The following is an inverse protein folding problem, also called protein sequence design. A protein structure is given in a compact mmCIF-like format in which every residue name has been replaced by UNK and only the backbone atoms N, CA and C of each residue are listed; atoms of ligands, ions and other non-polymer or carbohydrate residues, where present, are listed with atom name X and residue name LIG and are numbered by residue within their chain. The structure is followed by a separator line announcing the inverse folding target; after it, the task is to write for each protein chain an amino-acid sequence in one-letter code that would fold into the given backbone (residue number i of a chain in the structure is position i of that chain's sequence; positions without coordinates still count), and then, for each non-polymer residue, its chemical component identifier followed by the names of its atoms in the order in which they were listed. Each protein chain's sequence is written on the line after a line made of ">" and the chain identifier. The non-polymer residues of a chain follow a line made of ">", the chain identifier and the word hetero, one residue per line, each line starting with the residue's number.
data_IF_829014916951
#
_entry.id   IF_829014916951
#
_cell.length_a   1.000
_cell.length_b   1.000
_cell.length_c   1.000
_cell.angle_alpha   90.00
_cell.angle_beta   90.00
_cell.angle_gamma   90.00
#
_symmetry.space_group_name_H-M   'P 1'
#
loop_
_entity.id
_entity.type
_entity.pdbx_description
1 polymer ?
#
# COMPACT_ATOMS: atom_id res chain seq x y z
N UNK A 1 -79.12 39.75 -41.73
CA UNK A 1 -79.52 40.90 -40.67
C UNK A 1 -77.62 41.66 -39.94
N UNK A 2 -78.00 42.75 -40.02
CA UNK A 2 -77.00 43.59 -40.91
C UNK A 2 -75.64 44.11 -40.32
N UNK A 3 -75.01 44.85 -40.68
CA UNK A 3 -74.87 45.64 -41.12
C UNK A 3 -73.45 46.18 -41.79
N UNK A 4 -73.40 46.89 -42.92
CA UNK A 4 -72.84 48.17 -43.28
C UNK A 4 -71.08 48.44 -43.31
N UNK A 5 -70.54 48.71 -44.06
CA UNK A 5 -69.56 50.03 -44.61
C UNK A 5 -68.38 50.46 -44.12
N UNK A 6 -67.82 50.95 -44.33
CA UNK A 6 -67.43 51.75 -45.96
C UNK A 6 -66.05 51.70 -46.57
N UNK A 7 -65.74 51.35 -47.54
CA UNK A 7 -64.97 52.92 -48.59
C UNK A 7 -63.49 52.98 -48.51
N UNK A 8 -62.97 53.26 -49.70
CA UNK A 8 -62.99 53.32 -51.19
C UNK A 8 -61.76 53.22 -51.76
N UNK A 9 -61.62 52.81 -53.45
CA UNK A 9 -60.75 52.29 -54.60
C UNK A 9 -59.45 53.77 -54.61
N UNK A 10 -59.09 53.22 -55.73
CA UNK A 10 -58.26 52.44 -56.05
C UNK A 10 -56.62 52.99 -57.00
N UNK A 11 -55.86 52.23 -57.28
CA UNK A 11 -54.87 51.99 -58.84
C UNK A 11 -53.87 50.77 -58.74
N UNK A 12 -53.13 50.18 -59.80
CA UNK A 12 -53.70 49.28 -60.55
C UNK A 12 -52.41 48.20 -61.10
N UNK A 13 -53.14 47.14 -61.97
CA UNK A 13 -52.29 46.38 -62.83
C UNK A 13 -51.00 45.09 -62.38
N UNK A 14 -51.03 44.26 -62.71
CA UNK A 14 -51.65 43.48 -64.02
C UNK A 14 -51.65 41.62 -63.43
N UNK A 15 -52.38 41.24 -64.51
CA UNK A 15 -52.57 39.87 -64.78
C UNK A 15 -51.49 38.68 -64.58
N UNK A 16 -51.95 37.56 -64.03
CA UNK A 16 -51.44 36.25 -64.57
C UNK A 16 -51.17 35.21 -63.99
N UNK A 17 -51.80 33.81 -64.51
CA UNK A 17 -52.66 32.82 -63.91
C UNK A 17 -51.21 31.66 -63.10
N UNK A 18 -52.04 31.15 -62.56
CA UNK A 18 -52.86 29.94 -62.04
C UNK A 18 -51.41 28.78 -62.00
N UNK A 19 -50.27 28.65 -60.84
CA UNK A 19 -50.54 27.49 -60.08
C UNK A 19 -49.55 26.08 -60.96
N UNK A 20 -48.20 25.75 -60.90
CA UNK A 20 -47.97 24.36 -60.59
C UNK A 20 -47.19 24.58 -59.44
N UNK A 21 -47.31 23.46 -58.56
CA UNK A 21 -46.21 23.32 -57.50
C UNK A 21 -44.71 22.90 -57.61
N UNK A 22 -44.76 23.82 -57.01
CA UNK A 22 -42.88 23.53 -56.79
C UNK A 22 -42.66 23.32 -55.02
N UNK A 23 -41.92 21.95 -55.21
CA UNK A 23 -41.40 21.58 -53.64
C UNK A 23 -39.87 23.09 -54.03
N UNK A 24 -40.07 23.31 -52.36
CA UNK A 24 -38.62 24.34 -52.16
C UNK A 24 -38.61 23.05 -50.84
N UNK A 25 -37.42 22.77 -50.93
CA UNK A 25 -36.39 21.92 -50.14
C UNK A 25 -35.49 23.34 -50.46
N UNK A 26 -35.84 24.62 -48.95
CA UNK A 26 -34.69 25.24 -48.77
C UNK A 26 -33.87 24.27 -47.30
N UNK A 27 -32.83 23.71 -47.86
CA UNK A 27 -31.89 23.40 -46.83
C UNK A 27 -31.31 24.75 -45.80
N UNK A 28 -32.00 24.66 -44.59
CA UNK A 28 -31.00 25.74 -44.08
C UNK A 28 -30.05 24.99 -43.40
N UNK A 29 -28.36 25.13 -44.23
CA UNK A 29 -26.82 24.74 -43.58
C UNK A 29 -26.77 26.48 -42.73
N UNK A 30 -27.20 26.39 -42.40
CA UNK A 30 -26.08 27.55 -41.54
C UNK A 30 -26.34 27.53 -39.76
N UNK A 31 -25.73 26.90 -39.17
CA UNK A 31 -25.46 27.11 -37.34
C UNK A 31 -24.18 26.08 -37.02
N UNK A 32 -24.57 24.80 -36.97
CA UNK A 32 -23.68 23.83 -35.90
C UNK A 32 -22.44 24.10 -35.98
N UNK A 33 -21.28 24.53 -36.58
CA UNK A 33 -20.17 24.83 -36.54
C UNK A 33 -19.73 25.73 -34.90
N UNK A 34 -20.51 26.41 -35.03
CA UNK A 34 -19.70 27.52 -34.20
C UNK A 34 -20.01 26.69 -32.44
N UNK A 35 -21.44 26.21 -32.50
CA UNK A 35 -21.58 25.30 -31.19
C UNK A 35 -20.63 24.38 -30.85
N UNK A 36 -20.11 23.02 -31.98
CA UNK A 36 -19.12 22.42 -31.90
C UNK A 36 -17.67 22.45 -31.39
N UNK A 37 -17.37 24.18 -32.02
CA UNK A 37 -16.12 25.06 -32.02
C UNK A 37 -15.79 25.44 -30.29
N UNK A 38 -16.87 26.21 -29.94
CA UNK A 38 -17.26 26.33 -28.36
C UNK A 38 -17.46 25.07 -27.71
N UNK A 39 -17.54 24.00 -27.68
CA UNK A 39 -17.82 22.66 -27.16
C UNK A 39 -16.18 21.99 -27.16
N UNK A 40 -15.94 22.26 -28.35
CA UNK A 40 -14.17 21.28 -27.96
C UNK A 40 -13.16 22.48 -27.22
N UNK A 41 -13.47 23.78 -27.22
CA UNK A 41 -12.78 24.89 -26.65
C UNK A 41 -12.55 24.67 -25.28
N UNK A 42 -14.23 24.92 -24.60
CA UNK A 42 -14.19 24.40 -23.14
C UNK A 42 -13.62 22.94 -22.82
N UNK A 43 -14.07 21.78 -23.55
CA UNK A 43 -13.31 21.19 -23.30
C UNK A 43 -11.49 21.21 -22.91
N UNK A 44 -11.07 21.58 -23.89
CA UNK A 44 -9.69 21.85 -24.04
C UNK A 44 -9.47 22.70 -22.87
N UNK A 45 -10.19 23.83 -22.56
CA UNK A 45 -10.10 24.54 -21.56
C UNK A 45 -9.92 23.56 -20.26
N UNK A 46 -11.03 22.84 -20.48
CA UNK A 46 -11.04 22.13 -19.38
C UNK A 46 -9.98 21.08 -18.59
N UNK A 47 -9.56 20.44 -19.94
CA UNK A 47 -8.33 19.82 -19.87
C UNK A 47 -6.79 20.11 -19.21
N UNK A 48 -6.78 21.42 -19.23
CA UNK A 48 -5.49 22.57 -19.13
C UNK A 48 -5.93 22.80 -17.96
N UNK A 49 -6.96 22.75 -17.28
CA UNK A 49 -6.78 23.48 -15.74
C UNK A 49 -6.78 21.75 -15.08
N UNK A 50 -7.43 20.79 -15.44
CA UNK A 50 -6.96 19.51 -14.68
C UNK A 50 -6.10 19.20 -15.10
N UNK A 51 -5.03 19.55 -16.18
CA UNK A 51 -3.37 19.46 -16.13
C UNK A 51 -2.69 20.36 -15.15
N UNK A 52 -3.15 21.32 -15.27
CA UNK A 52 -2.45 22.52 -14.23
C UNK A 52 -2.65 21.95 -12.61
N UNK A 53 -3.49 21.23 -12.52
CA UNK A 53 -4.15 20.32 -10.99
C UNK A 53 -3.61 18.91 -10.98
N UNK A 54 -2.95 18.87 -11.82
CA UNK A 54 -2.52 17.05 -11.65
C UNK A 54 -1.62 17.01 -10.72
N UNK A 55 -1.83 15.45 -10.52
CA UNK A 55 -0.55 15.42 -8.57
C UNK A 55 0.44 15.48 -9.30
N UNK A 56 1.12 15.47 -10.40
CA UNK A 56 2.44 15.14 -11.15
C UNK A 56 3.11 17.19 -11.20
N UNK A 57 1.75 18.10 -11.27
CA UNK A 57 2.19 19.09 -11.17
C UNK A 57 2.13 19.98 -9.91
N UNK A 58 1.44 19.50 -8.95
CA UNK A 58 1.34 19.56 -7.77
C UNK A 58 2.58 18.86 -6.99
N UNK A 59 3.39 17.55 -7.58
CA UNK A 59 4.07 17.43 -6.87
C UNK A 59 5.36 18.22 -7.18
N UNK A 60 5.82 18.79 -8.48
CA UNK A 60 6.64 19.46 -9.32
C UNK A 60 6.29 20.80 -8.54
N UNK A 61 5.80 21.24 -7.74
CA UNK A 61 5.29 23.12 -7.60
C UNK A 61 5.79 22.78 -5.78
N UNK A 62 5.97 21.51 -5.52
CA UNK A 62 6.05 21.47 -3.84
C UNK A 62 7.80 20.91 -3.75
N UNK A 63 8.18 20.09 -4.71
CA UNK A 63 9.66 20.02 -4.65
C UNK A 63 10.58 20.72 -4.85
N UNK A 64 11.63 21.43 -4.67
CA UNK A 64 13.06 21.88 -5.12
C UNK A 64 13.69 21.92 -6.14
N UNK A 65 13.37 20.51 -6.45
CA UNK A 65 14.06 19.53 -7.40
C UNK A 65 13.57 18.75 -8.49
N UNK A 66 13.91 18.12 -10.07
CA UNK A 66 12.98 17.37 -10.53
C UNK A 66 12.72 16.09 -9.44
N UNK A 67 11.47 15.63 -9.43
CA UNK A 67 11.43 14.31 -8.62
C UNK A 67 11.59 13.42 -9.33
N UNK A 68 12.88 12.17 -8.61
CA UNK A 68 13.33 11.29 -9.25
C UNK A 68 13.30 10.72 -8.24
N UNK A 69 12.11 9.59 -7.80
CA UNK A 69 12.10 8.81 -6.81
C UNK A 69 12.79 7.37 -6.60
N UNK A 70 13.30 7.71 -5.04
CA UNK A 70 14.13 6.01 -5.24
C UNK A 70 13.37 5.08 -4.05
N UNK A 71 12.78 4.69 -4.39
CA UNK A 71 12.06 3.48 -3.90
C UNK A 71 12.55 2.09 -3.39
N UNK A 72 13.10 1.83 -1.74
CA UNK A 72 13.68 1.27 -1.16
C UNK A 72 13.51 0.23 -0.30
N UNK A 73 13.96 -0.37 0.11
CA UNK A 73 13.59 -0.95 1.75
C UNK A 73 14.42 -0.17 2.77
N UNK A 74 14.01 0.05 4.21
CA UNK A 74 13.92 0.60 5.04
C UNK A 74 15.03 0.13 6.19
N UNK A 75 16.03 0.27 6.56
CA UNK A 75 17.07 0.01 7.78
C UNK A 75 16.87 1.08 9.01
N UNK A 76 17.65 0.13 9.59
CA UNK A 76 17.69 0.80 11.12
C UNK A 76 18.24 2.92 10.92
N UNK A 77 19.14 2.43 9.87
CA UNK A 77 19.82 3.47 9.38
C UNK A 77 19.01 4.73 9.10
N UNK A 78 17.50 4.23 8.82
CA UNK A 78 16.66 5.53 8.80
C UNK A 78 15.59 5.88 9.82
N UNK A 79 15.84 5.31 10.82
CA UNK A 79 15.00 5.46 11.88
C UNK A 79 14.61 6.58 12.40
N UNK A 80 15.78 7.79 12.31
CA UNK A 80 15.16 9.11 12.41
C UNK A 80 14.52 9.91 11.89
N UNK A 81 14.90 9.65 10.40
CA UNK A 81 14.07 9.86 9.25
C UNK A 81 12.43 9.77 9.23
N UNK A 82 12.28 8.37 9.58
CA UNK A 82 10.66 7.50 9.79
C UNK A 82 10.46 8.45 11.03
N UNK A 83 11.35 8.56 12.26
CA UNK A 83 10.43 8.92 13.27
C UNK A 83 9.81 10.42 13.04
N UNK A 84 10.93 11.60 12.41
CA UNK A 84 10.56 12.37 12.02
C UNK A 84 9.31 12.60 11.07
N UNK A 85 9.17 11.83 10.06
CA UNK A 85 8.01 11.54 9.18
C UNK A 85 7.11 11.01 9.60
N UNK A 86 6.88 10.53 10.63
CA UNK A 86 5.76 9.75 11.42
C UNK A 86 5.27 10.92 12.24
N UNK A 87 6.19 11.91 13.32
CA UNK A 87 5.87 13.08 13.93
C UNK A 87 5.22 13.90 13.52
N UNK A 88 5.35 14.49 12.07
CA UNK A 88 4.77 15.41 11.26
C UNK A 88 3.56 14.84 10.18
N UNK A 89 2.90 13.46 10.20
CA UNK A 89 2.18 12.92 9.59
C UNK A 89 1.06 12.40 10.05
N UNK A 90 1.18 12.24 11.66
CA UNK A 90 0.18 12.02 12.41
C UNK A 90 0.07 13.01 13.65
N UNK A 91 -0.89 13.83 13.40
CA UNK A 91 -1.25 15.09 14.46
C UNK A 91 -1.54 14.19 15.84
N UNK A 92 -2.03 12.99 15.80
CA UNK A 92 -2.79 12.53 16.96
C UNK A 92 -1.53 11.68 17.05
N UNK A 93 -0.55 12.04 18.47
CA UNK A 93 0.47 11.07 18.89
C UNK A 93 0.15 9.89 19.32
N UNK A 94 -0.90 9.28 19.60
CA UNK A 94 -1.54 7.66 20.28
C UNK A 94 -2.00 7.26 18.73
N UNK A 95 -2.03 7.79 17.50
CA UNK A 95 -2.04 7.31 16.34
C UNK A 95 -0.53 6.56 15.69
N UNK A 96 0.36 7.18 16.02
CA UNK A 96 1.83 7.01 15.38
C UNK A 96 2.31 5.68 16.05
N UNK A 97 2.83 4.66 15.10
CA UNK A 97 3.57 3.56 15.50
C UNK A 97 4.77 3.55 16.21
N UNK A 98 5.55 5.09 16.51
CA UNK A 98 6.59 5.44 17.72
C UNK A 98 5.93 5.80 19.12
N UNK A 99 5.63 4.66 19.59
CA UNK A 99 5.18 4.24 21.11
C UNK A 99 5.70 4.84 22.08
N UNK A 100 6.44 5.85 22.49
CA UNK A 100 6.87 6.40 23.22
C UNK A 100 6.72 5.92 24.71
N UNK A 101 5.83 5.21 24.74
CA UNK A 101 5.82 5.20 26.37
C UNK A 101 6.58 4.01 27.23
N UNK A 102 7.88 3.49 26.55
CA UNK A 102 8.32 2.56 27.24
C UNK A 102 10.37 3.13 26.94
N UNK A 103 10.52 4.19 26.48
CA UNK A 103 11.73 4.52 26.19
C UNK A 103 12.07 6.25 27.40
N UNK A 104 12.47 6.61 27.94
CA UNK A 104 12.69 7.65 28.56
C UNK A 104 13.62 8.50 27.17
N UNK A 105 14.38 8.12 26.14
CA UNK A 105 14.95 9.12 25.36
C UNK A 105 14.08 9.19 24.57
N UNK A 106 13.54 10.46 23.86
CA UNK A 106 12.63 10.77 22.96
C UNK A 106 13.16 10.66 21.64
N UNK A 107 14.38 10.04 20.65
CA UNK A 107 15.47 10.14 20.14
C UNK A 107 15.52 8.81 19.45
N UNK A 108 15.12 7.73 20.10
CA UNK A 108 14.87 6.10 20.14
C UNK A 108 13.59 5.40 20.14
N UNK A 109 12.58 5.20 19.41
CA UNK A 109 11.53 4.77 19.35
C UNK A 109 11.90 3.28 19.36
N UNK A 110 11.40 2.47 20.51
CA UNK A 110 11.76 1.33 20.57
C UNK A 110 11.03 0.33 19.38
N UNK A 111 9.72 0.75 19.28
CA UNK A 111 8.51 -0.62 18.21
C UNK A 111 9.30 0.13 17.05
N UNK A 112 9.38 1.22 16.67
CA UNK A 112 10.12 1.38 15.50
C UNK A 112 11.52 0.59 14.82
N UNK A 113 12.26 0.90 15.94
CA UNK A 113 13.60 0.21 15.78
C UNK A 113 13.37 -1.22 15.83
N UNK A 114 12.34 -2.03 16.89
CA UNK A 114 12.04 -3.05 16.78
C UNK A 114 11.83 -3.83 15.06
N UNK A 115 10.94 -3.25 14.86
CA UNK A 115 10.26 -3.44 13.05
C UNK A 115 11.43 -3.33 12.28
N UNK A 116 12.16 -1.74 12.18
CA UNK A 116 13.16 -2.22 11.16
C UNK A 116 14.37 -2.83 11.23
N UNK A 117 14.80 -3.21 12.83
CA UNK A 117 15.81 -4.29 12.99
C UNK A 117 15.56 -5.85 12.62
N UNK A 118 13.62 -6.46 13.18
CA UNK A 118 13.55 -7.60 12.64
C UNK A 118 12.91 -8.00 11.55
N UNK A 119 12.05 -7.09 10.82
CA UNK A 119 11.96 -7.37 9.28
C UNK A 119 12.37 -5.86 8.62
N UNK A 120 13.42 -5.90 8.02
CA UNK A 120 13.05 -4.35 7.68
C UNK A 120 12.84 -4.40 5.89
N UNK A 121 12.93 -5.77 5.34
CA UNK A 121 12.46 -6.37 3.96
C UNK A 121 11.16 -6.28 4.19
N UNK A 122 10.29 -5.95 4.89
CA UNK A 122 8.86 -5.87 5.07
C UNK A 122 8.45 -3.79 5.08
N UNK A 123 9.58 -3.38 5.11
CA UNK A 123 9.32 -2.18 5.45
C UNK A 123 10.29 -1.14 3.54
N UNK A 124 9.47 -0.39 3.58
CA UNK A 124 9.74 0.97 1.99
C UNK A 124 9.66 1.82 2.23
N UNK A 125 10.93 2.65 1.98
CA UNK A 125 10.37 3.94 1.81
C UNK A 125 10.77 4.84 0.18
N UNK A 126 10.12 5.84 -0.15
CA UNK A 126 10.03 6.88 -1.29
C UNK A 126 11.14 7.67 -0.48
N UNK A 127 12.24 7.63 -1.14
CA UNK A 127 13.27 9.14 -1.33
C UNK A 127 13.35 10.06 -1.91
N UNK A 128 14.26 11.14 -2.07
CA UNK A 128 14.86 11.61 -3.15
C UNK A 128 15.84 12.63 -2.91
N UNK A 129 16.75 12.33 -4.11
CA UNK A 129 17.84 13.08 -3.69
C UNK A 129 17.62 14.90 -3.93
N UNK A 130 18.16 15.57 -2.58
CA UNK A 130 17.80 16.76 -2.34
C UNK A 130 19.47 17.89 -2.37
N UNK A 131 19.61 18.22 -3.13
CA UNK A 131 21.16 19.21 -3.24
C UNK A 131 20.85 20.26 -2.29
N UNK A 132 21.85 20.41 -0.65
CA UNK A 132 20.63 21.70 0.02
C UNK A 132 21.31 22.87 -0.70
N UNK A 133 21.94 23.63 -1.50
CA UNK A 133 21.84 24.61 -1.87
C UNK A 133 20.91 24.92 -2.98
N UNK A 134 19.95 23.79 -3.43
CA UNK A 134 18.92 23.70 -4.42
C UNK A 134 17.50 24.12 -3.22
N UNK A 135 17.71 23.62 -2.26
CA UNK A 135 16.46 23.99 -1.19
C UNK A 135 16.73 24.96 -0.24
N UNK A 136 16.89 25.77 -0.80
CA UNK A 136 17.04 27.73 -0.36
C UNK A 136 15.66 28.00 0.28
N UNK A 137 14.87 28.14 1.40
CA UNK A 137 13.30 28.48 1.63
C UNK A 137 12.58 26.78 1.84
N UNK A 138 13.03 25.99 1.53
CA UNK A 138 12.25 25.06 1.33
C UNK A 138 12.96 23.60 2.67
N UNK A 139 11.94 24.06 3.55
CA UNK A 139 12.31 22.67 5.20
C UNK A 139 11.37 21.33 4.62
N UNK A 140 11.73 20.61 4.64
CA UNK A 140 11.03 19.37 5.02
C UNK A 140 11.35 18.70 6.86
N UNK A 141 10.83 18.16 7.32
CA UNK A 141 10.89 17.18 8.88
C UNK A 141 12.00 16.75 8.54
N UNK A 142 12.11 15.62 7.42
CA UNK A 142 13.16 14.81 7.39
C UNK A 142 14.44 15.44 6.69
N UNK A 143 14.66 16.16 6.45
CA UNK A 143 15.67 16.71 6.64
C UNK A 143 16.82 17.01 6.80
N UNK A 144 16.79 17.31 8.67
CA UNK A 144 17.80 17.06 9.34
C UNK A 144 18.36 15.76 9.51
N UNK A 145 17.47 14.60 9.68
CA UNK A 145 17.50 13.24 9.65
C UNK A 145 18.53 12.75 8.06
N UNK A 146 18.46 13.44 7.15
CA UNK A 146 18.80 12.80 6.26
C UNK A 146 20.24 12.54 6.10
N UNK A 147 20.48 11.65 5.00
CA UNK A 147 22.07 11.21 5.27
C UNK A 147 22.20 11.55 3.16
N UNK A 148 24.14 12.02 3.31
CA UNK A 148 24.51 12.08 2.28
C UNK A 148 24.08 10.72 1.16
N UNK A 149 24.25 11.21 -0.20
CA UNK A 149 23.94 10.24 -1.29
C UNK A 149 25.47 9.41 -1.10
N UNK A 150 26.32 10.34 -1.23
CA UNK A 150 27.30 9.68 -1.42
C UNK A 150 28.08 10.95 -0.70
N UNK A 151 29.11 10.27 0.01
CA UNK A 151 30.37 11.05 0.71
C UNK A 151 31.11 11.89 0.32
N UNK A 152 31.75 11.65 -0.88
CA UNK A 152 32.47 12.25 -1.46
C UNK A 152 32.23 13.11 -2.60
N UNK A 153 30.69 13.84 -2.56
CA UNK A 153 30.07 14.54 -3.43
C UNK A 153 30.17 15.91 -3.19
N UNK A 154 30.71 16.52 -4.55
CA UNK A 154 30.89 18.27 -3.50
C UNK A 154 29.58 18.92 -3.98
N UNK A 155 28.48 18.68 -3.87
CA UNK A 155 27.36 19.14 -4.42
C UNK A 155 26.58 18.65 -2.57
N UNK A 156 27.25 17.76 -1.72
CA UNK A 156 26.60 17.86 -0.45
C UNK A 156 25.09 17.08 -0.62
N UNK A 157 24.41 16.60 -1.60
CA UNK A 157 23.40 16.08 -2.14
C UNK A 157 23.03 14.80 -0.73
N UNK A 158 21.74 15.22 -0.19
CA UNK A 158 21.53 14.00 0.56
C UNK A 158 20.40 13.61 0.21
N UNK A 159 19.91 12.31 0.65
CA UNK A 159 18.30 11.43 0.65
C UNK A 159 17.40 11.56 1.38
N UNK A 160 16.70 12.57 1.11
CA UNK A 160 15.41 12.74 2.03
C UNK A 160 13.93 12.06 1.69
N UNK A 161 13.72 11.59 3.28
CA UNK A 161 12.39 10.44 2.93
C UNK A 161 10.98 11.41 2.73
N UNK A 162 10.65 10.95 1.93
CA UNK A 162 9.11 11.36 1.20
C UNK A 162 7.92 10.77 2.19
N UNK A 163 7.96 9.35 1.76
CA UNK A 163 6.60 8.53 2.39
C UNK A 163 7.64 7.37 3.10
N UNK A 164 6.96 6.82 3.63
CA UNK A 164 7.19 5.45 4.32
C UNK A 164 5.94 4.53 4.65
N UNK A 165 6.13 3.13 4.43
CA UNK A 165 6.09 1.96 4.93
C UNK A 165 6.44 1.35 5.69
N UNK A 166 5.78 1.26 7.15
CA UNK A 166 6.44 0.41 8.08
C UNK A 166 5.57 -1.03 8.47
N UNK A 167 5.55 -2.30 8.42
CA UNK A 167 5.38 -3.83 8.38
C UNK A 167 6.42 -4.52 9.12
N UNK A 168 5.29 -5.44 9.74
CA UNK A 168 5.72 -7.04 10.06
C UNK A 168 4.65 -7.92 9.72
N UNK A 169 5.48 -9.52 9.98
CA UNK A 169 4.03 -10.61 9.49
C UNK A 169 3.63 -11.09 10.78
N UNK A 170 2.52 -11.32 10.57
CA UNK A 170 1.05 -11.87 11.89
C UNK A 170 0.76 -13.09 11.19
N UNK A 171 0.07 -13.57 12.05
CA UNK A 171 -0.83 -15.09 12.11
C UNK A 171 -1.52 -14.65 11.27
N UNK A 172 -2.83 -13.87 12.11
CA UNK A 172 -3.80 -13.71 11.58
C UNK A 172 -3.91 -13.14 10.18
N UNK A 173 -5.55 -13.18 10.04
CA UNK A 173 -5.94 -12.20 8.71
C UNK A 173 -6.34 -11.37 8.99
N UNK A 174 -6.53 -10.51 10.20
CA UNK A 174 -6.88 -9.28 10.73
C UNK A 174 -5.60 -8.89 11.58
N UNK A 175 -5.18 -7.77 11.40
CA UNK A 175 -4.21 -6.90 12.61
C UNK A 175 -4.64 -7.04 14.22
N UNK A 176 -4.46 -7.76 15.19
CA UNK A 176 -4.93 -7.43 16.37
C UNK A 176 -3.83 -6.47 17.26
N UNK A 177 -3.69 -6.31 18.53
CA UNK A 177 -3.34 -5.58 19.53
C UNK A 177 -1.71 -6.44 19.39
N UNK A 178 -2.06 -7.38 19.92
CA UNK A 178 -0.66 -8.15 19.90
C UNK A 178 0.32 -8.18 18.67
N UNK A 179 -0.02 -8.12 17.49
CA UNK A 179 0.19 -7.62 16.06
C UNK A 179 1.07 -6.06 16.34
N UNK A 180 0.37 -5.21 16.85
CA UNK A 180 0.96 -3.61 17.15
C UNK A 180 2.15 -3.83 17.95
N UNK A 181 2.39 -5.01 19.02
CA UNK A 181 2.96 -4.81 20.19
C UNK A 181 4.78 -5.24 19.65
N UNK A 182 5.64 -5.50 20.61
CA UNK A 182 7.16 -5.83 20.45
C UNK A 182 7.20 -6.52 21.96
N UNK A 183 8.09 -7.81 22.13
CA UNK A 183 8.50 -8.16 23.29
C UNK A 183 9.67 -7.73 23.95
N UNK A 184 9.60 -6.83 24.93
CA UNK A 184 10.40 -6.22 26.04
C UNK A 184 12.02 -6.22 25.55
N UNK A 185 12.56 -7.67 25.93
CA UNK A 185 13.61 -8.35 25.34
C UNK A 185 14.34 -8.65 23.81
N UNK A 186 13.20 -7.98 22.92
CA UNK A 186 13.47 -8.11 21.44
C UNK A 186 15.06 -8.00 21.20
N UNK A 187 15.94 -7.26 21.45
CA UNK A 187 17.10 -6.96 21.01
C UNK A 187 18.29 -8.15 21.47
N UNK A 188 17.54 -9.04 22.87
CA UNK A 188 18.64 -9.56 23.39
C UNK A 188 18.10 -10.96 22.93
N UNK A 189 16.86 -11.30 22.18
CA UNK A 189 16.07 -12.32 21.45
C UNK A 189 17.02 -13.24 20.48
N UNK A 190 18.24 -12.73 20.01
CA UNK A 190 18.51 -13.26 19.16
C UNK A 190 17.73 -13.97 17.43
N UNK A 191 16.73 -13.28 17.32
CA UNK A 191 15.86 -13.59 16.36
C UNK A 191 15.11 -15.16 16.71
N UNK A 192 14.91 -15.14 17.96
CA UNK A 192 13.72 -16.09 18.13
C UNK A 192 12.23 -15.34 18.57
N UNK A 193 11.04 -16.11 17.66
CA UNK A 193 9.97 -15.57 17.79
C UNK A 193 9.61 -15.11 19.02
N UNK A 194 8.36 -14.15 19.48
CA UNK A 194 7.77 -14.27 20.60
C UNK A 194 5.84 -14.01 20.04
N UNK A 195 5.21 -14.61 20.95
CA UNK A 195 3.61 -14.69 20.78
C UNK A 195 3.30 -13.21 20.51
N UNK A 196 4.13 -12.27 19.90
CA UNK A 196 4.02 -10.28 20.43
C UNK A 196 4.72 -10.06 19.03
N UNK A 197 4.59 -8.91 18.36
CA UNK A 197 4.89 -8.30 17.03
C UNK A 197 4.83 -9.31 15.77
N UNK A 198 6.36 -9.02 15.78
CA UNK A 198 6.73 -9.75 14.28
C UNK A 198 6.28 -11.48 14.53
N UNK A 199 5.49 -12.15 13.57
CA UNK A 199 5.88 -13.74 13.55
C UNK A 199 6.40 -14.03 11.92
N UNK A 200 7.59 -14.75 12.57
CA UNK A 200 8.31 -15.00 10.98
C UNK A 200 7.40 -15.97 10.36
N UNK A 201 6.35 -16.72 10.54
CA UNK A 201 5.61 -18.17 10.02
C UNK A 201 4.78 -17.10 9.67
N UNK A 202 4.05 -16.22 9.84
CA UNK A 202 2.84 -15.88 9.26
C UNK A 202 2.76 -15.27 7.95
N UNK A 203 1.86 -15.39 7.23
CA UNK A 203 1.44 -15.20 6.04
C UNK A 203 0.84 -14.06 5.60
N UNK A 204 0.18 -13.14 6.99
CA UNK A 204 -0.51 -11.96 6.51
C UNK A 204 0.60 -10.61 6.99
N UNK A 205 1.32 -9.62 6.07
CA UNK A 205 1.72 -8.69 6.35
C UNK A 205 1.01 -7.93 6.62
N UNK A 206 0.89 -7.21 8.43
CA UNK A 206 0.54 -5.90 8.83
C UNK A 206 1.21 -4.94 8.50
N UNK A 207 0.44 -3.86 7.62
CA UNK A 207 0.78 -2.70 7.53
C UNK A 207 0.89 -1.71 9.00
N UNK A 208 1.24 -1.43 9.41
CA UNK A 208 1.72 -0.72 11.21
C UNK A 208 1.71 1.03 10.49
N UNK A 209 2.47 1.18 9.72
CA UNK A 209 2.28 2.63 9.67
C UNK A 209 2.78 3.16 8.14
N UNK A 210 1.81 3.88 7.79
CA UNK A 210 1.98 4.20 6.29
C UNK A 210 1.87 6.12 6.59
N UNK A 211 2.94 6.31 5.90
CA UNK A 211 3.18 8.12 6.39
C UNK A 211 3.54 9.18 5.03
N UNK A 212 3.02 9.34 4.81
CA UNK A 212 3.56 11.15 3.53
C UNK A 212 3.77 12.11 3.97
N UNK A 213 4.96 12.85 3.91
CA UNK A 213 5.05 13.95 3.64
C UNK A 213 3.99 15.03 4.08
N UNK A 214 3.78 15.83 5.03
CA UNK A 214 2.20 16.40 4.58
C UNK A 214 2.12 17.90 4.03
N UNK A 215 3.23 18.15 3.49
CA UNK A 215 3.22 18.88 2.05
C UNK A 215 3.47 18.39 1.10
N UNK A 216 3.59 16.86 0.79
CA UNK A 216 3.44 16.06 -0.43
C UNK A 216 2.26 15.33 -0.76
N UNK A 217 0.88 15.57 0.59
CA UNK A 217 -0.54 14.94 0.47
C UNK A 217 -1.26 15.63 -1.19
N UNK A 218 -2.11 14.65 -1.90
CA UNK A 218 -2.52 14.92 -2.47
C UNK A 218 -1.83 15.13 -3.95
N UNK A 219 -0.28 15.01 -3.75
CA UNK A 219 0.42 14.01 -4.96
C UNK A 219 0.44 13.29 -5.67
N UNK A 220 0.16 12.68 -4.94
CA UNK A 220 -0.16 10.88 -5.14
C UNK A 220 0.98 10.20 -5.12
N UNK A 221 2.10 10.50 -3.87
CA UNK A 221 2.72 9.70 -3.59
C UNK A 221 2.19 8.90 -2.68
N UNK A 222 1.09 8.69 -1.75
CA UNK A 222 0.21 7.45 -1.21
C UNK A 222 -0.06 6.55 -2.16
N UNK A 223 -0.47 7.16 -3.19
CA UNK A 223 -0.82 6.16 -4.34
C UNK A 223 0.40 5.27 -4.55
N UNK A 224 1.57 5.69 -4.70
CA UNK A 224 2.80 5.60 -5.53
C UNK A 224 3.17 4.15 -4.54
N UNK A 225 3.24 4.51 -3.18
CA UNK A 225 3.85 3.69 -1.99
C UNK A 225 3.44 2.76 -1.85
N UNK A 226 2.23 2.66 -2.12
CA UNK A 226 0.81 1.63 -1.53
C UNK A 226 0.71 0.37 -2.84
N UNK A 227 1.15 0.81 -4.38
CA UNK A 227 1.17 0.47 -5.17
C UNK A 227 2.21 -0.56 -5.50
N UNK A 228 3.36 0.01 -4.77
CA UNK A 228 5.32 0.04 -5.36
C UNK A 228 5.15 -1.23 -4.29
N UNK A 229 4.33 -0.97 -2.76
CA UNK A 229 4.60 -1.89 -1.88
C UNK A 229 3.95 -3.32 -1.82
N UNK A 230 2.75 -3.32 -2.56
CA UNK A 230 1.72 -4.33 -2.51
C UNK A 230 2.35 -5.33 -3.84
N UNK A 231 2.96 -4.90 -4.71
CA UNK A 231 3.79 -5.25 -5.69
C UNK A 231 4.86 -6.10 -5.52
N UNK A 232 5.75 -5.08 -4.54
CA UNK A 232 6.97 -5.81 -4.28
C UNK A 232 6.72 -6.93 -3.01
N UNK A 233 5.75 -6.88 -2.40
CA UNK A 233 5.23 -8.39 -1.15
C UNK A 233 4.83 -9.38 -2.19
N UNK A 234 3.92 -9.01 -3.17
CA UNK A 234 3.64 -9.84 -4.46
C UNK A 234 4.64 -10.92 -4.37
N UNK A 235 5.90 -10.43 -4.71
CA UNK A 235 6.85 -10.99 -5.66
C UNK A 235 7.81 -11.36 -4.87
N UNK A 236 8.12 -11.12 -3.37
CA UNK A 236 8.58 -11.31 -2.35
C UNK A 236 8.25 -12.99 -2.15
N UNK A 237 6.88 -13.19 -2.16
CA UNK A 237 6.14 -14.75 -1.89
C UNK A 237 6.45 -15.15 -0.60
N UNK A 238 6.56 -13.93 0.23
CA UNK A 238 6.70 -14.34 1.67
C UNK A 238 5.60 -14.12 2.52
N UNK A 239 4.27 -13.96 1.69
CA UNK A 239 2.59 -13.73 2.18
C UNK A 239 1.86 -13.91 1.27
N UNK A 240 0.65 -14.31 1.81
CA UNK A 240 -0.89 -14.04 0.92
C UNK A 240 -1.65 -13.36 0.47
N UNK A 241 -1.34 -11.96 1.71
CA UNK A 241 -1.97 -11.03 1.72
C UNK A 241 -1.38 -9.91 2.55
N UNK A 242 -2.06 -8.77 2.72
CA UNK A 242 -1.66 -7.60 3.50
C UNK A 242 -2.52 -6.98 4.21
N UNK A 243 -2.56 -6.91 5.41
CA UNK A 243 -3.88 -6.79 6.16
C UNK A 243 -3.26 -4.95 6.86
N UNK A 244 -3.93 -3.92 6.74
CA UNK A 244 -3.87 -2.59 7.74
C UNK A 244 -5.17 -2.03 8.56
N UNK A 245 -4.99 -1.45 9.27
CA UNK A 245 -6.03 -0.72 10.42
C UNK A 245 -5.87 0.54 9.52
N UNK A 246 -7.34 1.44 9.71
CA UNK A 246 -7.62 2.41 9.26
C UNK A 246 -8.34 3.11 9.88
N UNK A 247 -8.92 4.26 9.89
CA UNK A 247 -9.56 5.11 9.97
C UNK A 247 -10.93 5.05 9.28
N UNK A 248 -11.96 5.65 9.80
CA UNK A 248 -13.36 5.30 8.56
C UNK A 248 -13.18 5.84 7.34
N UNK A 249 -12.92 7.47 7.54
CA UNK A 249 -12.61 8.14 6.35
C UNK A 249 -11.73 8.23 5.48
N UNK A 250 -10.56 6.74 5.77
CA UNK A 250 -9.63 6.41 4.96
C UNK A 250 -9.93 4.65 3.97
N UNK A 251 -11.14 4.39 4.74
CA UNK A 251 -11.71 3.09 3.82
C UNK A 251 -11.76 2.95 2.47
N UNK A 252 -12.31 4.39 1.81
CA UNK A 252 -12.80 4.35 0.49
C UNK A 252 -11.14 4.98 0.18
N UNK A 253 -10.75 5.33 0.83
CA UNK A 253 -9.05 5.21 -0.17
C UNK A 253 -8.42 3.91 -0.45
N UNK A 254 -8.39 3.13 0.40
CA UNK A 254 -7.83 1.94 0.42
C UNK A 254 -8.95 0.72 -0.49
N UNK A 255 -9.76 0.75 -0.47
CA UNK A 255 -10.47 0.22 -1.81
C UNK A 255 -10.56 0.73 -3.15
N UNK A 256 -10.37 1.73 -2.90
CA UNK A 256 -9.59 2.32 -4.88
C UNK A 256 -8.24 1.28 -4.90
N UNK A 257 -7.29 1.17 -4.29
CA UNK A 257 -6.61 -0.34 -4.18
C UNK A 257 -6.40 -1.51 -4.36
N UNK A 258 -8.31 -1.92 -4.00
CA UNK A 258 -8.85 -2.79 -4.11
C UNK A 258 -8.43 -3.72 -2.55
N UNK A 259 -8.15 -3.30 -1.46
CA UNK A 259 -8.08 -3.58 -0.65
C UNK A 259 -9.66 -3.47 0.04
N UNK A 260 -10.31 -4.94 0.67
CA UNK A 260 -11.65 -5.30 1.03
C UNK A 260 -11.67 -4.88 2.34
N UNK A 261 -12.77 -4.30 2.77
CA UNK A 261 -13.12 -3.53 4.08
C UNK A 261 -13.78 -4.95 5.14
N UNK A 262 -13.03 -5.74 6.16
CA UNK A 262 -13.74 -6.55 6.91
C UNK A 262 -14.53 -6.00 8.20
N UNK A 263 -14.83 -4.77 8.24
CA UNK A 263 -15.25 -4.30 9.51
C UNK A 263 -14.74 -3.94 10.31
N UNK A 264 -15.19 -3.35 11.80
CA UNK A 264 -14.40 -2.81 13.32
C UNK A 264 -13.59 -3.82 13.10
N UNK A 265 -12.28 -3.20 13.77
CA UNK A 265 -11.25 -3.98 14.52
C UNK A 265 -11.74 -4.15 15.94
N UNK A 266 -11.11 -4.98 16.41
CA UNK A 266 -11.15 -5.56 18.28
C UNK A 266 -9.79 -4.49 18.20
N UNK A 267 -9.16 -3.87 17.71
CA UNK A 267 -7.61 -3.68 17.89
C UNK A 267 -7.56 -2.37 18.70
N UNK A 268 -7.35 -1.93 19.67
CA UNK A 268 -7.45 -0.45 20.79
C UNK A 268 -5.96 0.52 20.90
N UNK A 269 -5.37 -0.23 19.65
CA UNK A 269 -4.35 0.56 19.74
C UNK A 269 -4.41 2.46 19.07
N UNK A 270 -3.72 2.96 19.62
CA UNK A 270 -4.08 4.62 19.76
C UNK A 270 -5.18 4.78 19.83
N UNK A 271 -6.34 4.18 20.79
CA UNK A 271 -7.03 4.84 21.33
C UNK A 271 -9.08 4.04 20.23
N UNK A 272 -8.77 2.64 19.21
CA UNK A 272 -9.86 1.98 18.83
C UNK A 272 -10.07 2.89 17.70
N UNK A 273 -11.56 2.60 17.19
CA UNK A 273 -12.27 2.72 15.85
C UNK A 273 -11.84 2.83 14.67
N UNK A 274 -10.90 1.31 14.58
CA UNK A 274 -10.36 0.95 13.56
C UNK A 274 -11.52 -0.03 12.53
N UNK A 275 -10.94 -0.01 11.00
CA UNK A 275 -11.54 -1.08 10.19
C UNK A 275 -9.99 -1.84 9.71
N UNK A 276 -10.50 -2.53 9.02
CA UNK A 276 -9.73 -4.03 9.09
C UNK A 276 -9.77 -3.74 7.80
N UNK A 277 -8.59 -3.37 6.74
CA UNK A 277 -8.58 -3.50 5.38
C UNK A 277 -7.86 -4.80 5.33
N UNK A 278 -8.28 -5.36 4.43
CA UNK A 278 -7.37 -6.82 3.59
C UNK A 278 -7.32 -6.87 2.28
N UNK A 279 -5.71 -7.12 1.88
CA UNK A 279 -5.93 -7.27 0.24
C UNK A 279 -5.19 -8.69 -0.08
N UNK A 280 -6.09 -9.49 -0.62
CA UNK A 280 -5.53 -10.54 -0.98
C UNK A 280 -4.66 -11.11 -2.38
N UNK A 281 -3.86 -11.43 -2.85
CA UNK A 281 -2.89 -11.53 -4.12
C UNK A 281 -3.86 -12.90 -4.54
N UNK A 282 -4.15 -13.82 -3.87
CA UNK A 282 -4.81 -14.83 -4.50
C UNK A 282 -5.96 -14.69 -3.69
N UNK A 283 -7.18 -14.87 -4.49
CA UNK A 283 -8.88 -15.05 -3.99
C UNK A 283 -8.10 -15.88 -3.29
N UNK A 284 -8.84 -15.90 -1.44
CA UNK A 284 -9.12 -16.87 -0.89
C UNK A 284 -10.31 -18.02 -1.24
N UNK A 285 -9.93 -19.02 -1.57
CA UNK A 285 -11.16 -19.98 -2.12
C UNK A 285 -12.12 -19.69 -1.43
N UNK A 286 -13.16 -19.42 -1.56
CA UNK A 286 -14.74 -19.31 -1.40
C UNK A 286 -15.14 -20.56 -0.39
N UNK A 287 -15.53 -20.88 0.95
CA UNK A 287 -15.71 -21.87 1.30
C UNK A 287 -15.97 -23.09 0.21
N UNK A 288 -16.81 -22.60 -0.67
CA UNK A 288 -17.22 -23.56 -1.87
C UNK A 288 -16.34 -23.88 -3.05
N UNK A 289 -15.31 -23.27 -2.98
CA UNK A 289 -14.28 -23.44 -3.99
C UNK A 289 -12.92 -24.19 -3.36
N UNK A 290 -12.64 -24.24 -1.97
CA UNK A 290 -11.83 -24.36 -1.14
C UNK A 290 -12.57 -26.19 -1.01
N UNK A 291 -14.11 -26.00 -0.90
CA UNK A 291 -14.02 -27.40 -0.50
C UNK A 291 -14.36 -28.44 -2.06
N UNK A 292 -14.22 -27.60 -3.25
CA UNK A 292 -14.18 -28.46 -4.68
C UNK A 292 -12.64 -28.30 -4.76
N UNK A 293 -11.16 -27.54 -4.61
CA UNK A 293 -10.00 -28.04 -4.36
C UNK A 293 -9.73 -29.20 -3.82
N UNK A 294 -10.46 -29.48 -2.35
CA UNK A 294 -10.57 -30.70 -1.63
C UNK A 294 -10.48 -31.70 -2.27
N UNK A 295 -11.77 -31.84 -3.03
CA UNK A 295 -12.54 -32.56 -3.58
C UNK A 295 -11.61 -32.85 -4.91
N UNK A 296 -11.15 -32.42 -5.50
CA UNK A 296 -9.87 -32.25 -6.86
C UNK A 296 -8.80 -33.27 -6.03
N UNK A 297 -8.27 -33.06 -4.91
CA UNK A 297 -6.85 -33.34 -5.02
C UNK A 297 -7.46 -34.92 -4.08
N UNK A 298 -8.18 -35.14 -3.56
CA UNK A 298 -8.99 -36.17 -2.99
C UNK A 298 -8.76 -37.49 -4.05
N UNK A 299 -8.72 -37.21 -5.37
CA UNK A 299 -8.60 -38.36 -6.50
C UNK A 299 -7.47 -38.63 -6.48
N UNK A 300 -5.82 -38.00 -6.24
CA UNK A 300 -4.76 -38.35 -6.55
C UNK A 300 -3.32 -38.46 -5.67
N UNK A 301 -3.98 -38.82 -4.45
CA UNK A 301 -3.05 -39.05 -3.05
C UNK A 301 -3.92 -40.29 -2.77
N UNK A 302 -3.09 -41.28 -1.93
CA UNK A 302 -3.85 -42.64 -1.29
C UNK A 302 -3.60 -42.15 0.12
N UNK A 303 -4.82 -42.79 0.97
CA UNK A 303 -5.38 -41.78 2.03
C UNK A 303 -3.81 -42.34 2.85
N UNK A 304 -3.65 -40.65 3.70
CA UNK A 304 -3.23 -40.94 5.11
C UNK A 304 -4.43 -41.50 6.19
N UNK A 305 -3.56 -41.77 6.74
CA UNK A 305 -4.25 -42.37 8.23
C UNK A 305 -4.05 -41.60 9.59
N UNK A 306 -4.35 -40.53 9.68
CA UNK A 306 -4.37 -39.38 10.70
C UNK A 306 -4.57 -38.08 10.82
N UNK A 307 -5.95 -38.05 9.89
CA UNK A 307 -6.66 -37.21 10.52
C UNK A 307 -7.87 -37.25 11.56
N UNK A 308 -8.41 -36.89 12.60
CA UNK A 308 -9.70 -36.76 13.16
C UNK A 308 -10.59 -36.65 12.42
N UNK A 309 -11.71 -37.68 13.00
CA UNK A 309 -13.14 -37.74 12.07
C UNK A 309 -13.73 -36.86 13.06
N UNK A 310 -14.86 -35.58 12.52
CA UNK A 310 -15.60 -35.40 12.92
C UNK A 310 -17.37 -36.31 13.11
N UNK A 311 -17.94 -35.90 14.08
CA UNK A 311 -18.51 -37.08 14.53
C UNK A 311 -19.82 -37.60 13.74
N UNK A 312 -20.04 -38.77 13.73
CA UNK A 312 -21.41 -38.57 13.07
C UNK A 312 -21.72 -40.64 12.52
N UNK A 313 -22.95 -41.37 13.02
CA UNK A 313 -22.70 -42.49 12.94
C UNK A 313 -22.63 -43.80 13.05
N UNK A 314 -22.95 -44.29 14.13
CA UNK A 314 -22.76 -45.58 15.26
C UNK A 314 -22.97 -46.29 14.13
N UNK A 315 -21.98 -47.66 13.79
CA UNK A 315 -22.36 -49.09 13.79
C UNK A 315 -21.41 -49.92 14.13
N UNK A 316 -21.43 -50.46 15.17
CA UNK A 316 -20.85 -51.87 15.59
C UNK A 316 -20.25 -52.74 14.86
N UNK A 317 -18.89 -52.84 14.66
CA UNK A 317 -18.35 -54.00 14.82
C UNK A 317 -17.02 -54.19 15.45
N UNK A 318 -16.67 -55.41 15.68
CA UNK A 318 -16.06 -55.88 17.01
C UNK A 318 -14.82 -56.83 15.98
N UNK A 319 -13.50 -55.99 16.50
CA UNK A 319 -12.25 -57.47 16.72
C UNK A 319 -10.69 -56.73 16.94
N UNK A 320 -10.23 -56.69 18.18
CA UNK A 320 -8.79 -57.45 18.62
C UNK A 320 -7.95 -56.61 18.13
N UNK A 321 -6.76 -56.32 18.64
CA UNK A 321 -5.64 -55.34 18.42
C UNK A 321 -4.13 -56.25 17.96
N UNK A 322 -3.48 -55.73 16.84
CA UNK A 322 -2.62 -56.33 16.56
C UNK A 322 -1.37 -55.38 16.81
N UNK A 323 -0.08 -56.48 17.19
CA UNK A 323 1.18 -55.53 18.02
C UNK A 323 2.39 -55.31 17.59
N UNK A 324 2.81 -54.06 17.70
CA UNK A 324 3.84 -53.44 16.68
C UNK A 324 5.00 -53.69 17.05
N UNK A 325 6.04 -54.49 16.37
CA UNK A 325 7.58 -54.76 16.61
C UNK A 325 7.71 -53.28 16.63
N UNK A 326 8.94 -52.80 17.87
CA UNK A 326 9.79 -51.83 18.28
C UNK A 326 11.07 -52.24 17.27
N UNK A 327 11.14 -50.62 16.74
CA UNK A 327 12.95 -50.84 16.06
C UNK A 327 13.54 -49.80 16.67
N UNK A 328 15.19 -50.36 17.52
CA UNK A 328 15.57 -49.20 17.68
C UNK A 328 16.48 -48.51 17.17
N UNK A 329 16.82 -47.04 18.00
CA UNK A 329 17.76 -46.34 16.69
C UNK A 329 19.20 -46.78 16.53
N UNK A 330 19.69 -46.28 15.00
CA UNK A 330 21.01 -46.24 14.73
C UNK A 330 21.86 -45.54 14.98
N UNK A 331 22.89 -45.35 15.74
CA UNK A 331 23.65 -44.46 16.10
C UNK A 331 24.87 -44.04 14.55
N UNK A 332 24.69 -43.04 13.88
CA UNK A 332 25.74 -42.67 13.25
C UNK A 332 26.63 -41.82 14.02
N UNK A 333 27.74 -41.59 14.10
CA UNK A 333 29.13 -40.67 14.45
C UNK A 333 29.28 -39.30 13.86
N UNK A 334 29.15 -38.67 14.32
CA UNK A 334 29.75 -36.83 13.93
C UNK A 334 31.63 -37.24 14.38
N UNK A 335 31.87 -37.04 12.87
CA UNK A 335 33.72 -36.93 12.82
C UNK A 335 34.06 -35.21 12.71
N UNK A 336 34.62 -34.75 13.94
CA UNK A 336 34.91 -33.40 14.06
C UNK A 336 36.32 -33.13 12.99
N UNK A 337 36.19 -32.16 12.08
CA UNK A 337 37.38 -32.21 11.19
C UNK A 337 38.47 -31.36 11.88
N UNK A 338 39.56 -31.86 12.07
CA UNK A 338 41.16 -31.11 13.01
C UNK A 338 41.50 -29.92 12.78
N UNK A 339 41.88 -29.21 13.76
CA UNK A 339 42.75 -28.19 13.43
C UNK A 339 44.36 -28.06 12.50
N UNK A 340 44.69 -27.64 11.68
CA UNK A 340 45.32 -27.35 10.74
C UNK A 340 46.15 -25.84 11.73
N UNK A 341 47.01 -26.14 12.27
CA UNK A 341 48.27 -24.94 12.80
C UNK A 341 49.46 -24.31 11.45
N UNK A 342 49.34 -23.29 11.91
CA UNK A 342 50.16 -23.08 10.54
C UNK A 342 50.49 -21.48 11.60
N UNK A 343 51.97 -21.13 11.96
CA UNK A 343 52.59 -20.41 12.44
C UNK A 343 53.39 -19.45 10.69
N UNK A 344 53.58 -18.13 10.93
CA UNK A 344 54.97 -17.93 10.97
C UNK A 344 54.73 -16.15 10.41
N UNK A 345 55.64 -15.13 11.82
CA UNK A 345 56.24 -14.49 11.36
C UNK A 345 55.73 -12.73 10.90
N UNK A 346 55.68 -11.81 11.79
CA UNK A 346 55.57 -10.42 11.95
C UNK A 346 56.95 -10.00 11.01
N UNK A 347 57.66 -9.06 10.60
CA UNK A 347 58.06 -8.44 10.84
C UNK A 347 58.06 -7.15 11.64
N UNK A 348 59.31 -6.62 11.75
CA UNK A 348 59.85 -5.43 13.28
C UNK A 348 59.75 -4.02 12.33
N UNK A 349 59.34 -3.10 13.07
CA UNK A 349 59.94 -1.70 13.38
C UNK A 349 60.39 -0.70 12.00
N UNK A 350 59.59 0.24 12.06
CA UNK A 350 60.34 1.26 11.97
C UNK A 350 59.69 2.21 12.37
#
# INVERSE_FOLDING_TARGET
>A
MPDRSQGGQPSPSKKGPLALKTVDHAMDESSDVDSDFASKQKMLNQKRRAAKDSPEARLQKALPCPFRPNIRPLTISDLESVVALENAAFPKPEHRASREKACPDPQNSPLLAYRLTTCPELSMGIFCTVVPDQAKGWQFETLSSAKPVETDRADGAVSVLLAHVVSTRCCGETITDKDMGFPEDWRARAGKSADVGNQETGRTIGLHSLAVAPKLHGCGLGKMIVKAYVQQMNNSGLADRVSLLCQDYLVAYYERFGFVDKGASEAQFGGGGWHNMVWCWFPSPTFEEARLLCDREAHHVPRCLSCPASPGRLSKATSKPAILPRLQPVSIGLRRPSRISGEASAPATD
#
